data_IF_500625887043
#
_entry.id   IF_500625887043
#
_cell.length_a   1.000
_cell.length_b   1.000
_cell.length_c   1.000
_cell.angle_alpha   90.00
_cell.angle_beta   90.00
_cell.angle_gamma   90.00
#
_symmetry.space_group_name_H-M   'P 1'
#
loop_
_entity.id
_entity.type
_entity.pdbx_description
1 polymer ?
#
# COMPACT_ATOMS: atom_id res chain seq x y z
N UNK A 1 -1.31 16.63 -9.48
CA UNK A 1 -2.90 16.51 -9.95
C UNK A 1 -2.32 15.06 -9.07
N UNK A 2 -3.85 14.55 -8.19
CA UNK A 2 -3.44 13.51 -7.45
C UNK A 2 -3.80 12.26 -8.53
N UNK A 3 -3.34 10.88 -8.32
CA UNK A 3 -3.90 9.86 -9.24
C UNK A 3 -4.57 8.82 -8.01
N UNK A 4 -5.43 8.50 -8.62
CA UNK A 4 -6.55 7.72 -7.92
C UNK A 4 -6.38 6.01 -8.29
N UNK A 5 -6.37 5.12 -7.91
CA UNK A 5 -5.97 3.87 -8.46
C UNK A 5 -7.19 2.76 -7.43
N UNK A 6 -7.26 1.69 -7.66
CA UNK A 6 -8.48 0.86 -6.92
C UNK A 6 -7.52 -0.55 -6.76
N UNK A 7 -7.15 -0.65 -5.68
CA UNK A 7 -6.14 -1.76 -5.39
C UNK A 7 -7.03 -2.90 -4.95
N UNK A 8 -6.78 -4.08 -4.59
CA UNK A 8 -7.50 -5.21 -3.99
C UNK A 8 -6.73 -5.83 -3.03
N UNK A 9 -7.60 -6.30 -1.79
CA UNK A 9 -6.71 -6.85 -0.87
C UNK A 9 -7.20 -8.36 -1.23
N UNK A 10 -6.09 -9.60 -1.05
CA UNK A 10 -6.17 -10.74 -1.03
C UNK A 10 -5.24 -11.35 0.24
N UNK A 11 -5.93 -12.36 0.69
CA UNK A 11 -5.57 -13.36 1.25
C UNK A 11 -4.14 -14.48 0.97
N UNK A 12 -2.89 -14.50 1.95
CA UNK A 12 -1.86 -15.29 1.78
C UNK A 12 -2.28 -16.66 2.16
N UNK A 13 -3.30 -16.95 1.19
CA UNK A 13 -3.51 -18.41 1.91
C UNK A 13 -4.37 -18.25 2.96
N UNK A 14 -4.19 -19.31 4.04
CA UNK A 14 -4.31 -19.57 5.41
C UNK A 14 -4.24 -18.70 6.36
N UNK A 15 -3.28 -17.70 6.00
CA UNK A 15 -2.70 -17.17 6.95
C UNK A 15 -3.54 -15.36 7.52
N UNK A 16 -3.42 -15.25 8.30
CA UNK A 16 -4.25 -13.65 8.57
C UNK A 16 -3.07 -12.87 7.75
N UNK A 17 -2.18 -13.10 6.95
CA UNK A 17 -1.71 -11.76 6.34
C UNK A 17 -2.51 -11.67 4.77
N UNK A 18 -2.42 -10.33 4.80
CA UNK A 18 -3.50 -9.79 3.03
C UNK A 18 -1.82 -9.48 2.69
N UNK A 19 -2.50 -9.13 1.29
CA UNK A 19 -1.43 -8.58 0.74
C UNK A 19 -2.41 -7.52 -0.30
N UNK A 20 -2.18 -6.11 -0.24
CA UNK A 20 -3.03 -5.18 -1.02
C UNK A 20 -2.06 -5.10 -2.42
N UNK A 21 -2.81 -5.25 -3.36
CA UNK A 21 -2.62 -4.68 -4.80
C UNK A 21 -2.34 -3.23 -4.92
N UNK A 22 -0.96 -2.70 -5.60
CA UNK A 22 -1.36 -1.12 -6.23
C UNK A 22 -1.13 -1.08 -7.46
N UNK A 23 -2.21 -0.43 -7.55
CA UNK A 23 -2.26 -0.30 -9.68
C UNK A 23 -1.21 -0.06 -10.25
N UNK A 24 -0.77 -0.54 -11.19
CA UNK A 24 0.32 -0.24 -12.34
C UNK A 24 0.39 1.74 -12.51
N UNK A 25 -0.55 1.81 -12.71
CA UNK A 25 -0.72 3.80 -13.32
C UNK A 25 -0.50 4.18 -11.30
N UNK A 26 -0.02 3.98 -10.54
CA UNK A 26 0.19 4.39 -9.64
C UNK A 26 1.56 4.44 -9.20
N UNK A 27 2.18 3.25 -9.47
CA UNK A 27 3.41 2.97 -9.16
C UNK A 27 4.43 3.00 -10.68
N UNK A 28 3.49 3.55 -11.72
CA UNK A 28 4.52 4.52 -12.94
C UNK A 28 4.66 5.84 -12.54
N UNK A 29 3.94 5.87 -11.46
CA UNK A 29 4.20 7.69 -11.16
C UNK A 29 5.28 7.73 -10.79
N UNK A 30 6.11 8.61 -11.57
CA UNK A 30 7.83 9.67 -10.57
C UNK A 30 7.62 9.63 -9.24
N UNK A 31 6.73 9.99 -8.64
CA UNK A 31 6.48 10.36 -7.34
C UNK A 31 5.82 9.56 -6.27
N UNK A 32 5.81 8.32 -7.35
CA UNK A 32 5.87 6.83 -6.18
C UNK A 32 6.74 6.28 -5.25
N UNK A 33 6.36 6.68 -3.72
CA UNK A 33 7.49 6.78 -2.77
C UNK A 33 7.97 5.48 -2.07
N UNK A 34 8.14 4.09 -3.48
CA UNK A 34 8.53 2.95 -2.50
C UNK A 34 9.33 2.34 -3.51
N UNK A 35 10.69 1.51 -3.20
CA UNK A 35 10.99 0.57 -4.40
C UNK A 35 10.46 -1.07 -3.99
N UNK A 36 11.00 -1.76 -5.04
CA UNK A 36 10.67 -3.20 -5.21
C UNK A 36 12.01 -3.75 -4.14
N UNK A 37 11.01 -4.20 -3.10
CA UNK A 37 11.59 -5.10 -1.81
C UNK A 37 12.00 -4.12 -0.32
N UNK A 38 11.51 -3.10 -0.74
CA UNK A 38 11.61 -1.95 0.53
C UNK A 38 10.88 -2.35 1.69
N UNK A 39 11.37 -2.63 2.66
CA UNK A 39 10.25 -2.50 3.99
C UNK A 39 9.59 -0.98 4.47
N UNK A 40 8.58 -1.02 4.43
CA UNK A 40 7.71 -0.02 4.73
C UNK A 40 6.96 -0.51 6.16
N UNK A 41 7.03 1.10 6.77
CA UNK A 41 5.86 1.05 8.37
C UNK A 41 4.22 0.96 7.53
N UNK A 42 3.42 0.13 8.25
CA UNK A 42 2.22 0.37 8.28
C UNK A 42 1.14 0.47 9.46
N UNK A 43 0.51 1.01 9.64
CA UNK A 43 -0.13 1.86 10.41
C UNK A 43 -1.79 1.69 9.80
N UNK A 44 -2.72 1.48 11.16
CA UNK A 44 -3.90 1.56 11.24
C UNK A 44 -4.39 2.96 12.03
N UNK A 45 -5.20 3.83 11.05
CA UNK A 45 -6.04 4.87 11.81
C UNK A 45 -7.08 4.79 12.04
N UNK A 46 -7.94 4.19 13.34
CA UNK A 46 -8.61 4.26 13.54
C UNK A 46 -9.99 5.13 13.43
N UNK A 47 -9.59 6.38 13.73
CA UNK A 47 -10.42 7.66 13.75
C UNK A 47 -10.54 7.79 12.34
N UNK A 48 -9.87 7.59 11.11
CA UNK A 48 -10.30 8.07 9.64
C UNK A 48 -10.60 6.46 8.97
N UNK A 49 -10.73 5.67 9.52
CA UNK A 49 -10.74 4.41 9.04
C UNK A 49 -10.01 3.73 8.13
N UNK A 50 -8.64 3.80 8.11
CA UNK A 50 -7.79 3.95 6.63
C UNK A 50 -6.39 2.71 7.37
N UNK A 51 -5.72 2.45 6.62
CA UNK A 51 -4.21 2.05 6.52
C UNK A 51 -3.54 2.99 5.89
N UNK A 52 -2.49 3.13 6.52
CA UNK A 52 -1.62 4.59 6.56
C UNK A 52 -0.34 2.96 6.04
N UNK A 53 0.38 3.40 4.64
CA UNK A 53 1.64 3.13 4.25
C UNK A 53 2.88 3.92 4.18
N UNK A 54 3.97 3.93 5.22
CA UNK A 54 5.07 5.09 4.98
C UNK A 54 6.29 4.53 4.81
N UNK A 55 7.64 5.30 4.42
CA UNK A 55 9.04 4.69 4.32
C UNK A 55 9.13 4.36 6.00
N UNK A 56 9.80 3.80 6.18
CA UNK A 56 10.47 3.79 7.60
C UNK A 56 11.87 4.67 7.44
N UNK A 57 12.09 5.36 8.37
CA UNK A 57 12.95 6.26 8.67
C UNK A 57 14.38 6.30 8.87
#
# INVERSE_FOLDING_TARGET
MVLVGNGKITSAGKTNTKYLSVPAKLVMDSNFPFEEGEQVKITIDPENKRLIVEKIR
#
